data_IF_227170974448
#
_entry.id   IF_227170974448
#
_cell.length_a   1.000
_cell.length_b   1.000
_cell.length_c   1.000
_cell.angle_alpha   90.00
_cell.angle_beta   90.00
_cell.angle_gamma   90.00
#
_symmetry.space_group_name_H-M   'P 1'
#
loop_
_entity.id
_entity.type
_entity.pdbx_description
1 polymer ?
#
# COMPACT_ATOMS: atom_id res chain seq x y z
N UNK A 1 -15.37 -15.31 -2.25
CA UNK A 1 -14.56 -13.95 -2.75
C UNK A 1 -13.33 -14.82 -3.07
N UNK A 2 -12.68 -14.78 -4.19
CA UNK A 2 -11.21 -14.88 -4.22
C UNK A 2 -10.40 -13.60 -5.08
N UNK A 3 -9.23 -13.51 -4.89
CA UNK A 3 -8.38 -12.61 -5.24
C UNK A 3 -8.06 -12.73 -6.65
N UNK A 4 -8.45 -12.21 -7.54
CA UNK A 4 -8.35 -12.05 -9.68
C UNK A 4 -6.98 -11.71 -10.13
N UNK A 5 -6.69 -10.30 -9.26
CA UNK A 5 -5.53 -9.54 -9.40
C UNK A 5 -4.67 -8.99 -8.57
N UNK A 6 -3.40 -8.65 -8.28
CA UNK A 6 -2.03 -8.66 -7.52
C UNK A 6 -1.43 -7.69 -8.59
N UNK A 7 -1.39 -6.48 -8.44
CA UNK A 7 -0.44 -5.64 -9.19
C UNK A 7 0.50 -4.52 -8.38
N UNK A 8 1.62 -4.00 -9.38
CA UNK A 8 2.02 -2.93 -8.34
C UNK A 8 2.20 -1.86 -9.37
N UNK A 9 1.73 -0.80 -9.00
CA UNK A 9 2.00 0.82 -9.44
C UNK A 9 2.81 1.71 -9.27
N UNK A 10 3.58 2.30 -9.84
CA UNK A 10 4.72 3.05 -9.62
C UNK A 10 3.84 4.29 -9.48
N UNK A 11 4.44 4.96 -8.39
CA UNK A 11 4.05 6.68 -7.93
C UNK A 11 5.00 7.11 -7.76
N UNK A 12 4.81 8.71 -8.14
CA UNK A 12 6.06 9.53 -8.00
C UNK A 12 5.54 10.30 -6.66
N UNK A 13 6.58 9.94 -5.47
CA UNK A 13 6.70 10.41 -4.32
C UNK A 13 7.31 12.00 -3.74
N UNK A 14 6.64 12.89 -3.76
CA UNK A 14 7.69 14.72 -3.65
C UNK A 14 8.28 14.22 -2.42
N UNK A 15 9.67 15.19 -2.91
CA UNK A 15 10.26 15.34 -1.60
C UNK A 15 10.06 15.46 0.22
N UNK A 16 10.38 15.98 1.22
CA UNK A 16 9.89 16.24 2.00
C UNK A 16 10.07 17.96 2.02
N UNK A 17 9.07 18.89 1.98
CA UNK A 17 9.09 20.55 2.09
C UNK A 17 8.53 21.07 3.05
N UNK A 18 9.60 21.79 3.96
CA UNK A 18 11.04 21.81 4.00
C UNK A 18 11.82 20.69 3.80
N UNK A 19 12.58 20.44 3.88
CA UNK A 19 13.76 19.46 3.56
C UNK A 19 14.37 19.79 4.98
N UNK A 20 14.37 18.35 5.98
CA UNK A 20 14.77 18.36 7.37
C UNK A 20 16.17 17.27 7.43
N UNK A 21 16.87 17.56 8.44
CA UNK A 21 17.87 16.67 9.08
C UNK A 21 18.05 15.83 10.16
N UNK A 22 17.79 14.54 9.69
CA UNK A 22 17.88 13.54 11.31
C UNK A 22 19.06 13.45 12.49
N UNK A 23 19.71 14.41 11.97
CA UNK A 23 21.75 14.73 12.93
C UNK A 23 22.47 14.74 11.70
N UNK A 24 23.44 15.13 12.99
CA UNK A 24 24.87 15.55 12.61
C UNK A 24 25.49 14.21 11.88
N UNK A 25 25.76 14.55 10.58
CA UNK A 25 26.32 13.24 9.70
C UNK A 25 25.54 11.92 9.43
N UNK A 26 24.08 12.16 9.78
CA UNK A 26 22.73 11.82 8.84
C UNK A 26 22.57 11.92 7.68
N UNK A 27 22.09 11.30 7.00
CA UNK A 27 20.96 11.74 5.91
C UNK A 27 19.76 12.51 6.08
N UNK A 28 19.78 13.55 4.88
CA UNK A 28 19.21 14.20 5.51
C UNK A 28 17.02 13.67 4.69
N UNK A 29 16.10 14.53 4.64
CA UNK A 29 14.84 14.25 4.66
C UNK A 29 14.94 13.82 3.10
N UNK A 30 14.08 12.71 2.58
CA UNK A 30 14.25 12.10 1.29
C UNK A 30 14.03 13.19 -0.08
N UNK A 31 14.73 13.26 -0.73
CA UNK A 31 14.29 13.82 -2.07
C UNK A 31 13.05 13.27 -2.77
N UNK A 32 12.12 14.02 -4.02
CA UNK A 32 11.38 13.38 -4.67
C UNK A 32 12.18 11.94 -5.15
N UNK A 33 11.31 10.97 -5.29
CA UNK A 33 11.67 9.76 -5.77
C UNK A 33 10.61 8.95 -6.71
N UNK A 34 10.79 7.50 -6.68
CA UNK A 34 9.48 6.30 -6.85
C UNK A 34 9.25 5.62 -5.49
N UNK A 35 8.11 5.32 -5.54
CA UNK A 35 7.41 4.59 -4.72
C UNK A 35 6.48 3.59 -5.38
N UNK A 36 6.14 2.40 -4.76
CA UNK A 36 5.30 1.94 -5.27
C UNK A 36 3.72 1.54 -4.49
N UNK A 37 2.55 1.05 -4.96
CA UNK A 37 1.58 0.70 -4.74
C UNK A 37 1.23 -0.65 -5.35
N UNK A 38 0.94 -1.52 -3.85
CA UNK A 38 0.26 -2.97 -4.06
C UNK A 38 -0.95 -3.32 -3.96
N UNK A 39 -1.88 -3.60 -5.76
CA UNK A 39 -3.15 -3.48 -5.25
C UNK A 39 -3.68 -4.77 -5.34
N UNK A 40 -4.59 -5.43 -4.72
CA UNK A 40 -5.18 -7.08 -4.70
C UNK A 40 -6.70 -6.35 -5.11
N UNK A 41 -7.00 -7.10 -6.21
CA UNK A 41 -8.61 -6.99 -6.68
C UNK A 41 -9.55 -8.33 -6.86
N UNK A 42 -10.13 -8.13 -6.32
CA UNK A 42 -11.46 -9.58 -5.89
C UNK A 42 -11.82 -9.51 -7.31
N UNK A 43 -12.89 -10.83 -7.18
CA UNK A 43 -14.02 -11.60 -8.50
C UNK A 43 -15.23 -10.24 -7.76
N UNK A 44 -15.45 -10.15 -6.47
CA UNK A 44 -16.72 -9.23 -6.45
C UNK A 44 -16.49 -7.67 -6.23
N UNK A 45 -15.37 -7.31 -7.06
CA UNK A 45 -14.94 -6.08 -7.09
C UNK A 45 -14.23 -5.06 -5.95
N UNK A 46 -14.22 -5.82 -5.23
CA UNK A 46 -12.92 -4.95 -3.69
C UNK A 46 -12.25 -5.37 -4.23
N UNK A 47 -11.60 -4.47 -3.91
CA UNK A 47 -9.75 -4.06 -3.94
C UNK A 47 -9.63 -3.54 -2.46
N UNK A 48 -8.15 -4.24 -2.25
CA UNK A 48 -6.85 -3.47 -1.22
C UNK A 48 -5.65 -2.88 -1.42
N UNK A 49 -5.10 -1.52 -0.74
CA UNK A 49 -3.95 -1.35 -1.78
C UNK A 49 -3.05 -0.61 -0.19
N UNK A 50 -1.85 -1.26 -0.69
CA UNK A 50 -0.46 -1.16 0.45
C UNK A 50 0.60 -0.37 0.04
N UNK A 51 1.47 0.60 0.27
CA UNK A 51 2.63 1.09 0.12
C UNK A 51 3.58 0.97 0.96
N UNK A 52 4.94 0.11 0.51
CA UNK A 52 6.05 -0.45 0.99
C UNK A 52 6.58 1.26 1.46
N UNK A 53 7.29 1.41 2.96
CA UNK A 53 7.67 2.52 3.46
C UNK A 53 8.65 3.02 3.23
N UNK A 54 9.64 2.31 1.79
CA UNK A 54 10.76 2.35 1.29
C UNK A 54 10.57 3.38 0.07
N UNK A 55 10.69 4.45 -0.23
CA UNK A 55 11.32 4.80 -1.55
C UNK A 55 12.13 3.91 -2.13
N UNK A 56 11.99 3.52 -3.69
CA UNK A 56 12.57 2.36 -4.87
C UNK A 56 12.55 1.18 -4.30
N UNK A 57 11.78 0.41 -3.67
CA UNK A 57 11.52 -0.55 -3.36
C UNK A 57 10.21 -1.14 -4.33
N UNK A 58 9.93 -0.24 -5.56
CA UNK A 58 8.47 -0.90 -6.29
C UNK A 58 9.29 -1.49 -7.45
N UNK A 59 10.96 -1.66 -7.61
CA UNK A 59 11.38 -2.49 -8.52
C UNK A 59 11.52 -3.78 -7.55
N UNK A 60 11.57 -4.26 -6.50
CA UNK A 60 11.87 -5.03 -5.75
C UNK A 60 10.47 -6.10 -5.38
N UNK A 61 9.31 -5.06 -5.64
CA UNK A 61 8.34 -5.54 -5.50
C UNK A 61 7.35 -6.01 -6.26
N UNK A 62 7.83 -4.75 -7.92
CA UNK A 62 7.52 -5.75 -9.29
C UNK A 62 7.99 -7.13 -9.41
N UNK A 63 9.05 -7.78 -8.80
CA UNK A 63 9.98 -8.76 -9.25
C UNK A 63 9.25 -9.35 -8.77
N UNK A 64 8.81 -9.76 -7.43
CA UNK A 64 8.53 -10.46 -6.38
C UNK A 64 6.91 -10.57 -6.66
N UNK A 65 6.24 -9.62 -7.27
CA UNK A 65 5.35 -10.17 -7.82
C UNK A 65 4.73 -11.06 -8.93
N UNK A 66 6.18 -10.64 -9.97
CA UNK A 66 6.15 -11.65 -10.87
C UNK A 66 6.39 -12.83 -11.08
N UNK A 67 7.51 -13.08 -9.89
CA UNK A 67 7.69 -14.47 -9.67
C UNK A 67 7.51 -15.17 -8.26
N UNK A 68 6.58 -14.62 -7.65
CA UNK A 68 5.95 -15.54 -6.35
C UNK A 68 4.70 -14.54 -5.73
N UNK A 69 4.45 -13.64 -5.94
CA UNK A 69 2.96 -13.11 -5.06
C UNK A 69 1.48 -13.60 -6.33
N UNK A 70 1.88 -13.44 -7.37
CA UNK A 70 0.92 -13.50 -8.23
C UNK A 70 0.55 -14.88 -8.18
N UNK A 71 1.29 -15.78 -8.61
CA UNK A 71 0.88 -17.57 -8.61
C UNK A 71 0.46 -18.01 -7.10
N UNK A 72 0.21 -17.19 -5.71
CA UNK A 72 1.09 -17.33 -4.31
C UNK A 72 -0.57 -17.47 -4.38
N UNK A 73 -1.11 -16.07 -4.28
CA UNK A 73 -2.23 -15.03 -4.23
C UNK A 73 -3.26 -15.25 -4.60
N UNK A 74 -3.40 -15.03 -6.11
CA UNK A 74 -4.71 -15.36 -7.25
C UNK A 74 -5.25 -16.43 -7.20
N UNK A 75 -6.82 -16.64 -7.00
CA UNK A 75 -7.55 -17.89 -6.75
C UNK A 75 -8.19 -17.95 -5.10
N UNK A 76 -7.11 -17.72 -4.06
CA UNK A 76 -7.65 -17.66 -2.56
C UNK A 76 -8.29 -16.54 -2.54
N UNK A 77 -8.99 -16.85 -0.67
CA UNK A 77 -10.05 -16.00 -0.45
C UNK A 77 -9.46 -15.04 0.12
N UNK A 78 -9.63 -13.87 -0.15
CA UNK A 78 -8.75 -12.28 0.26
C UNK A 78 -8.89 -12.44 2.05
N UNK A 79 -9.85 -13.19 2.80
CA UNK A 79 -10.34 -12.95 3.85
C UNK A 79 -9.72 -13.79 4.78
N UNK A 80 -9.07 -15.10 4.59
CA UNK A 80 -8.17 -16.34 4.73
C UNK A 80 -6.70 -15.69 5.35
N UNK A 81 -7.13 -14.21 5.75
CA UNK A 81 -5.50 -12.92 6.06
C UNK A 81 -4.50 -14.18 7.30
N UNK A 82 -5.02 -14.51 8.14
CA UNK A 82 -4.09 -15.15 9.03
C UNK A 82 -3.39 -16.59 8.35
N UNK A 83 -3.95 -17.31 7.23
CA UNK A 83 -3.42 -18.23 6.68
C UNK A 83 -2.52 -17.46 5.63
N UNK A 84 -2.91 -16.65 4.89
CA UNK A 84 -2.10 -16.17 4.24
C UNK A 84 -0.59 -15.49 4.37
N UNK A 85 -0.71 -14.59 5.37
CA UNK A 85 0.38 -14.01 6.68
C UNK A 85 1.16 -15.62 6.66
N UNK A 86 0.56 -16.44 7.28
CA UNK A 86 1.69 -17.66 7.67
C UNK A 86 2.53 -18.26 6.09
N UNK A 87 1.71 -18.48 5.15
CA UNK A 87 1.80 -18.40 4.12
C UNK A 87 3.27 -17.41 3.27
N UNK A 88 3.18 -16.06 3.51
CA UNK A 88 4.19 -15.11 3.26
C UNK A 88 5.14 -15.86 4.03
N UNK A 89 5.10 -16.34 5.30
CA UNK A 89 6.59 -16.28 6.45
C UNK A 89 6.84 -17.49 5.93
N UNK A 90 6.25 -19.24 5.35
CA UNK A 90 6.56 -20.27 4.46
C UNK A 90 7.74 -19.60 3.49
N UNK A 91 7.09 -18.29 2.48
CA UNK A 91 7.61 -18.07 1.51
C UNK A 91 9.02 -16.92 1.16
N UNK A 92 9.40 -16.41 2.72
CA UNK A 92 10.58 -15.94 3.10
C UNK A 92 11.44 -17.01 3.66
N UNK A 93 11.29 -18.26 3.64
CA UNK A 93 12.59 -18.83 3.97
C UNK A 93 13.00 -19.60 2.95
N UNK A 94 12.22 -19.29 1.48
CA UNK A 94 13.12 -18.88 0.59
C UNK A 94 13.79 -18.15 -0.39
N UNK A 95 12.58 -16.81 0.37
CA UNK A 95 12.69 -15.67 -0.57
C UNK A 95 13.40 -14.69 -0.21
N UNK A 96 14.31 -14.86 1.17
CA UNK A 96 14.25 -13.87 2.23
C UNK A 96 14.06 -12.32 1.86
N UNK A 97 12.53 -12.25 1.84
CA UNK A 97 11.81 -10.91 1.71
C UNK A 97 12.28 -9.65 2.67
N UNK A 98 12.59 -8.60 2.15
CA UNK A 98 12.81 -7.64 2.84
C UNK A 98 11.62 -7.35 3.83
N UNK A 99 12.19 -6.74 5.12
CA UNK A 99 11.00 -7.30 5.87
C UNK A 99 10.30 -5.96 5.65
N UNK A 100 10.51 -4.83 5.18
CA UNK A 100 8.94 -3.91 4.61
C UNK A 100 8.52 -4.20 3.55
N UNK A 101 8.40 -5.52 3.07
CA UNK A 101 7.72 -6.25 1.59
C UNK A 101 7.19 -7.59 2.79
N UNK A 102 7.18 -7.79 3.41
CA UNK A 102 6.47 -9.29 4.49
C UNK A 102 5.21 -9.03 5.01
N UNK A 103 5.38 -7.72 5.13
CA UNK A 103 4.02 -6.89 6.08
C UNK A 103 3.10 -6.44 5.17
N UNK A 104 3.78 -6.50 3.41
CA UNK A 104 2.77 -5.34 2.69
C UNK A 104 1.65 -6.23 2.51
N UNK A 105 1.67 -7.52 2.13
CA UNK A 105 0.52 -8.48 1.24
C UNK A 105 -0.57 -7.92 2.19
N UNK A 106 0.04 -8.43 3.82
CA UNK A 106 -1.27 -8.47 5.09
C UNK A 106 -1.91 -7.16 5.31
N UNK A 107 -0.86 -6.14 4.90
CA UNK A 107 -1.52 -4.40 4.69
C UNK A 107 -2.69 -4.42 4.13
N UNK A 108 -2.22 -4.87 2.83
CA UNK A 108 -3.46 -4.89 1.64
C UNK A 108 -5.03 -5.46 1.38
N UNK A 109 -4.73 -6.42 2.25
CA UNK A 109 -5.84 -7.36 2.60
C UNK A 109 -6.66 -6.98 3.37
N UNK A 110 -5.75 -6.02 5.11
CA UNK A 110 -6.48 -5.58 5.99
C UNK A 110 -7.02 -4.42 5.34
N UNK A 111 -6.94 -3.78 4.63
CA UNK A 111 -7.42 -2.44 3.36
C UNK A 111 -8.84 -2.61 2.98
N UNK A 112 -8.37 -4.08 2.28
CA UNK A 112 -9.55 -4.71 1.45
C UNK A 112 -11.08 -5.25 2.62
N UNK A 113 -10.28 -6.25 3.45
CA UNK A 113 -11.20 -6.21 4.92
C UNK A 113 -12.30 -5.11 4.82
N UNK A 114 -11.46 -4.22 5.44
CA UNK A 114 -11.85 -2.60 6.50
C UNK A 114 -12.67 -2.21 5.42
N UNK A 115 -12.72 -1.82 3.72
CA UNK A 115 -13.61 -1.71 3.10
C UNK A 115 -14.67 -2.54 3.03
N UNK A 116 -14.73 -3.87 3.02
CA UNK A 116 -15.75 -4.88 3.48
C UNK A 116 -16.50 -5.07 4.31
N UNK A 117 -15.91 -4.54 5.29
CA UNK A 117 -16.94 -4.36 6.94
C UNK A 117 -17.44 -2.93 6.88
N UNK A 118 -17.32 -1.90 6.13
CA UNK A 118 -17.49 -0.71 5.91
C UNK A 118 -17.86 -0.09 4.88
N UNK A 119 -18.62 -0.62 4.00
CA UNK A 119 -18.96 -0.25 2.69
C UNK A 119 -19.37 1.28 3.11
N UNK A 120 -19.27 2.62 2.32
CA UNK A 120 -18.64 4.03 2.63
C UNK A 120 -19.64 4.39 3.53
N UNK A 121 -19.23 4.14 5.15
CA UNK A 121 -19.27 5.54 5.91
C UNK A 121 -19.52 4.80 7.40
N UNK A 122 -18.18 4.96 8.11
CA UNK A 122 -17.89 5.73 9.29
C UNK A 122 -16.59 5.67 9.96
N UNK A 123 -15.75 4.02 9.81
CA UNK A 123 -14.78 3.73 10.67
C UNK A 123 -13.83 2.99 9.41
N UNK A 124 -13.83 2.97 8.32
CA UNK A 124 -13.10 2.34 6.83
C UNK A 124 -11.34 3.14 6.73
N UNK A 125 -11.62 3.92 7.76
CA UNK A 125 -9.35 4.48 7.89
C UNK A 125 -9.02 3.73 9.61
N UNK A 126 -9.87 3.34 10.37
CA UNK A 126 -8.95 2.58 11.10
C UNK A 126 -7.97 1.64 11.04
N UNK A 127 -7.94 1.14 10.27
CA UNK A 127 -7.01 -0.07 9.60
C UNK A 127 -5.76 0.49 8.87
N UNK A 128 -5.74 1.62 8.14
CA UNK A 128 -4.54 2.38 7.89
C UNK A 128 -4.22 2.92 9.09
N UNK A 129 -4.64 3.20 10.13
CA UNK A 129 -3.89 3.56 11.22
C UNK A 129 -3.02 2.62 11.83
N UNK A 130 -3.03 1.49 11.48
CA UNK A 130 -1.73 0.62 11.92
C UNK A 130 -0.51 0.53 10.96
N UNK A 131 -0.65 1.14 10.46
CA UNK A 131 0.55 1.80 9.17
C UNK A 131 1.40 2.77 9.72
N UNK A 132 0.01 3.70 9.97
CA UNK A 132 0.73 5.61 10.99
C UNK A 132 1.88 5.13 11.77
N UNK A 133 2.54 4.19 12.37
CA UNK A 133 3.86 4.46 13.23
C UNK A 133 4.69 4.23 12.47
N UNK A 134 4.79 4.13 10.86
CA UNK A 134 6.16 4.37 9.84
C UNK A 134 6.27 5.57 9.50
N UNK A 135 5.07 6.79 9.76
CA UNK A 135 5.59 7.66 9.28
C UNK A 135 5.01 8.93 10.14
N UNK A 136 5.63 8.55 11.36
CA UNK A 136 5.45 9.41 13.15
C UNK A 136 6.41 10.50 12.77
N UNK A 137 6.20 11.55 12.38
CA UNK A 137 6.90 12.66 12.42
C UNK A 137 6.58 13.55 13.71
N UNK A 138 7.39 13.24 14.69
CA UNK A 138 7.35 14.13 15.69
C UNK A 138 7.35 14.94 16.00
N UNK A 139 7.60 15.93 15.03
CA UNK A 139 7.35 17.63 15.18
C UNK A 139 6.07 18.22 14.67
N UNK A 140 4.81 17.39 13.61
CA UNK A 140 4.25 17.88 13.38
C UNK A 140 2.79 15.99 13.64
N UNK A 141 2.19 16.67 14.45
CA UNK A 141 0.89 15.48 14.31
C UNK A 141 0.09 15.22 13.58
N UNK A 142 0.12 13.75 13.68
CA UNK A 142 -0.51 13.10 12.08
C UNK A 142 -1.99 13.52 11.13
N UNK A 143 -1.68 13.26 9.98
CA UNK A 143 -2.37 12.60 8.97
C UNK A 143 -3.78 13.60 9.14
N UNK A 144 -3.62 15.20 9.48
CA UNK A 144 -4.83 16.12 9.18
C UNK A 144 -4.03 17.26 8.02
N UNK A 145 -3.11 17.21 7.30
CA UNK A 145 -2.27 18.21 6.63
C UNK A 145 -2.76 17.50 4.79
N UNK A 146 -3.84 18.57 4.67
CA UNK A 146 -4.24 17.55 3.33
C UNK A 146 -3.00 18.55 2.30
N UNK A 147 -1.81 19.05 2.72
CA UNK A 147 -0.91 18.87 1.61
C UNK A 147 -0.01 17.87 1.70
N UNK A 148 -0.33 16.52 2.52
CA UNK A 148 0.74 15.74 2.88
C UNK A 148 0.49 15.09 1.65
N UNK A 149 1.78 14.66 0.71
CA UNK A 149 1.88 14.51 -0.81
C UNK A 149 1.61 13.13 -0.97
N UNK A 150 0.77 12.21 0.24
CA UNK A 150 0.36 10.77 0.05
C UNK A 150 -0.73 11.18 0.16
N UNK A 151 -1.47 11.72 0.28
CA UNK A 151 -2.93 11.39 0.84
C UNK A 151 -3.58 12.02 -0.65
N UNK A 152 -2.94 12.71 -1.73
CA UNK A 152 -3.80 12.57 -3.03
C UNK A 152 -3.48 11.53 -3.88
N UNK A 153 -2.05 10.47 -3.47
CA UNK A 153 -2.03 9.51 -4.34
C UNK A 153 -3.15 8.39 -3.38
N UNK A 154 -2.96 8.44 -2.13
CA UNK A 154 -4.15 7.41 -1.41
C UNK A 154 -5.43 7.84 -1.64
N UNK A 155 -5.89 8.96 -1.74
CA UNK A 155 -7.44 9.35 -2.51
C UNK A 155 -7.85 8.97 -3.86
N UNK A 156 -6.95 8.98 -4.97
CA UNK A 156 -6.69 8.65 -6.31
C UNK A 156 -7.39 7.08 -6.96
N UNK A 157 -6.29 6.48 -5.77
CA UNK A 157 -6.54 5.26 -5.70
C UNK A 157 -7.12 4.51 -4.48
N UNK A 158 -7.97 5.27 -3.34
CA UNK A 158 -9.16 4.80 -2.75
C UNK A 158 -10.78 5.08 -3.45
N UNK A 159 -10.56 5.56 -4.56
CA UNK A 159 -11.63 6.11 -5.42
C UNK A 159 -11.45 6.43 -6.81
N UNK A 160 -11.42 5.35 -6.81
CA UNK A 160 -11.67 5.61 -8.36
C UNK A 160 -13.20 5.80 -8.84
N UNK A 161 -13.51 7.14 -8.80
CA UNK A 161 -14.94 7.75 -9.25
C UNK A 161 -15.09 7.51 -10.62
N UNK A 162 -16.23 6.92 -11.21
CA UNK A 162 -16.65 6.81 -12.74
C UNK A 162 -15.37 7.61 -13.56
N UNK A 163 -15.23 6.91 -14.86
CA UNK A 163 -14.90 7.48 -15.93
C UNK A 163 -16.40 8.54 -16.31
N UNK A 164 -16.33 9.89 -15.82
CA UNK A 164 -17.23 10.43 -16.86
C UNK A 164 -16.85 10.41 -18.03
N UNK A 165 -17.99 8.91 -18.68
CA UNK A 165 -18.13 9.42 -20.56
C UNK A 165 -18.46 10.95 -20.56
N UNK A 166 -17.37 11.69 -21.05
CA UNK A 166 -17.79 13.34 -21.79
C UNK A 166 -19.27 12.88 -22.81
N UNK A 167 -19.98 13.83 -22.47
CA UNK A 167 -20.99 13.92 -23.63
C UNK A 167 -20.82 14.16 -25.07
N UNK A 168 -19.73 14.49 -25.10
CA UNK A 168 -19.13 15.53 -26.28
C UNK A 168 -18.17 14.53 -27.18
N UNK A 169 -18.11 13.67 -27.61
CA UNK A 169 -16.45 13.65 -28.54
C UNK A 169 -17.29 12.51 -29.81
#
# INVERSE_FOLDING_TARGET
MRITEVECHPVRVPGASPPFVWGDGLLGSPSTGEAAVLRIRTDDGAEGVAMPPRRGSGVILADLLNRVLREELVGHDPLQREWLWHRMWELDRTEELPLSLLGLVDTALWDLAGRLADPPGRYGRLVAAVLVLLAYDPSRGAFKDPSCPIHPIYRELAHPTSRRLDPEA
#
